data_IF_165219245702
#
_entry.id   IF_165219245702
#
_cell.length_a   1.000
_cell.length_b   1.000
_cell.length_c   1.000
_cell.angle_alpha   90.00
_cell.angle_beta   90.00
_cell.angle_gamma   90.00
#
_symmetry.space_group_name_H-M   'P 1'
#
loop_
_entity.id
_entity.type
_entity.pdbx_description
1 polymer ?
#
# COMPACT_ATOMS: atom_id res chain seq x y z
N UNK A 1 -3.01 13.49 2.28
CA UNK A 1 -3.21 12.55 2.69
C UNK A 1 -1.36 12.79 3.83
N UNK A 2 -0.62 12.50 4.98
CA UNK A 2 0.91 12.47 5.20
C UNK A 2 0.83 11.15 4.65
N UNK A 3 2.40 10.43 4.20
CA UNK A 3 2.87 9.04 4.72
C UNK A 3 3.08 8.15 5.47
N UNK A 4 3.35 9.43 6.43
CA UNK A 4 2.91 8.27 7.89
C UNK A 4 1.54 7.78 8.39
N UNK A 5 0.18 8.31 7.91
CA UNK A 5 -1.04 8.00 8.41
C UNK A 5 -1.43 6.72 7.31
N UNK A 6 -0.24 6.93 6.25
CA UNK A 6 -1.09 5.83 4.85
C UNK A 6 -0.63 4.52 5.94
N UNK A 7 1.49 4.68 6.41
CA UNK A 7 1.78 3.40 6.68
C UNK A 7 0.97 2.97 8.21
N UNK A 8 0.55 3.53 8.68
CA UNK A 8 -0.11 3.22 9.69
C UNK A 8 -0.97 2.66 9.58
N UNK A 9 -2.00 3.28 8.33
CA UNK A 9 -3.48 1.94 7.81
C UNK A 9 -3.00 1.12 7.57
N UNK A 10 -1.71 0.70 6.43
CA UNK A 10 -1.27 -0.13 6.10
C UNK A 10 -0.89 -1.48 7.05
N UNK A 11 0.16 -1.02 8.45
CA UNK A 11 -0.03 -1.71 9.57
C UNK A 11 -1.12 -2.29 10.41
N UNK A 12 -1.84 -1.29 10.45
CA UNK A 12 -3.54 -1.45 10.81
C UNK A 12 -4.15 -2.67 9.97
N UNK A 13 -4.47 -2.51 8.97
CA UNK A 13 -4.72 -3.44 8.05
C UNK A 13 -4.21 -4.89 8.02
N UNK A 14 -2.89 -4.82 8.04
CA UNK A 14 -2.36 -6.31 8.18
C UNK A 14 -2.33 -7.19 9.34
N UNK A 15 -2.35 -6.21 10.54
CA UNK A 15 -3.09 -6.83 12.07
C UNK A 15 -4.45 -7.50 11.70
N UNK A 16 -5.70 -6.78 11.08
CA UNK A 16 -6.71 -6.86 11.25
C UNK A 16 -6.51 -8.93 10.68
N UNK A 17 -5.94 -8.29 8.97
CA UNK A 17 -5.50 -9.85 8.60
C UNK A 17 -5.48 -10.57 8.85
N UNK A 18 -4.22 -10.60 9.38
CA UNK A 18 -3.16 -11.70 10.28
C UNK A 18 -4.38 -11.98 11.50
N UNK A 19 -5.28 -11.02 12.71
CA UNK A 19 -6.08 -11.87 13.52
C UNK A 19 -7.58 -12.44 12.84
N UNK A 20 -7.70 -11.76 12.01
CA UNK A 20 -8.93 -13.04 10.50
C UNK A 20 -8.21 -14.44 10.19
N UNK A 21 -7.07 -14.62 9.71
CA UNK A 21 -6.55 -15.84 9.60
C UNK A 21 -6.01 -16.74 11.10
N UNK A 22 -5.83 -15.88 12.12
CA UNK A 22 -5.37 -16.66 13.24
C UNK A 22 -6.82 -17.03 13.85
N UNK A 23 -8.45 -16.60 14.18
CA UNK A 23 -9.47 -16.14 14.04
C UNK A 23 -10.00 -17.88 13.28
N UNK A 24 -9.90 -17.96 12.20
CA UNK A 24 -9.93 -18.84 11.11
C UNK A 24 -9.82 -20.26 11.95
N UNK A 25 -8.34 -20.52 11.90
CA UNK A 25 -7.88 -21.65 12.71
C UNK A 25 -8.49 -22.14 13.78
N UNK A 26 -9.36 -21.45 14.77
CA UNK A 26 -9.98 -21.79 15.74
C UNK A 26 -11.35 -22.11 15.39
N UNK A 27 -12.08 -21.64 14.48
CA UNK A 27 -13.28 -21.77 13.56
C UNK A 27 -13.92 -22.39 12.62
N UNK A 28 -13.87 -23.60 12.72
CA UNK A 28 -13.69 -24.08 11.09
C UNK A 28 -15.13 -23.65 10.27
N UNK A 29 -16.22 -23.95 11.39
CA UNK A 29 -17.93 -23.86 10.83
C UNK A 29 -17.32 -22.03 9.74
N UNK A 30 -17.31 -21.07 10.14
CA UNK A 30 -17.03 -19.73 10.08
C UNK A 30 -15.28 -19.18 9.22
N UNK A 31 -14.86 -20.54 8.95
CA UNK A 31 -13.06 -20.21 8.87
C UNK A 31 -13.10 -19.74 7.21
N UNK A 32 -14.10 -19.74 6.30
CA UNK A 32 -14.03 -19.54 4.90
C UNK A 32 -14.66 -17.47 5.21
N UNK A 33 -15.58 -17.46 5.70
CA UNK A 33 -16.13 -15.62 6.13
C UNK A 33 -14.82 -15.09 6.58
N UNK A 34 -14.02 -15.97 7.35
CA UNK A 34 -12.62 -14.92 8.04
C UNK A 34 -11.79 -15.07 7.25
N UNK A 35 -11.36 -16.16 6.18
CA UNK A 35 -10.44 -15.95 5.10
C UNK A 35 -10.84 -14.70 4.53
N UNK A 36 -12.16 -14.46 3.89
CA UNK A 36 -12.35 -13.82 2.84
C UNK A 36 -12.07 -12.14 3.59
N UNK A 37 -12.40 -12.34 4.77
CA UNK A 37 -12.00 -10.96 5.17
C UNK A 37 -11.21 -10.32 5.27
N UNK A 38 -9.73 -11.50 5.63
CA UNK A 38 -8.60 -11.40 5.83
C UNK A 38 -8.22 -10.75 4.39
N UNK A 39 -8.79 -11.42 3.01
CA UNK A 39 -7.99 -11.07 2.08
C UNK A 39 -8.50 -9.55 1.83
N UNK A 40 -9.73 -9.11 2.23
CA UNK A 40 -10.07 -7.93 1.82
C UNK A 40 -9.36 -6.98 2.66
N UNK A 41 -8.86 -7.26 3.35
CA UNK A 41 -8.04 -6.32 4.66
C UNK A 41 -6.83 -6.12 3.96
N UNK A 42 -6.20 -7.48 3.64
CA UNK A 42 -5.01 -7.63 3.18
C UNK A 42 -4.81 -6.89 1.49
N UNK A 43 -5.94 -6.73 0.53
CA UNK A 43 -6.13 -6.34 -0.62
C UNK A 43 -6.29 -4.46 -0.21
N UNK A 44 -7.26 -3.99 0.71
CA UNK A 44 -6.67 -2.63 1.31
C UNK A 44 -4.90 -1.86 1.55
N UNK A 45 -4.71 -2.88 2.12
CA UNK A 45 -3.13 -2.58 2.86
C UNK A 45 -2.39 -2.60 1.61
N UNK A 46 -2.79 -3.18 0.57
CA UNK A 46 -1.48 -3.18 -1.02
C UNK A 46 -1.89 -1.91 -1.59
N UNK A 47 -3.09 -1.67 -1.94
CA UNK A 47 -3.64 -0.65 -2.66
C UNK A 47 -3.31 0.86 -1.82
N UNK A 48 -3.45 0.67 -0.02
CA UNK A 48 -2.71 1.71 0.02
C UNK A 48 -1.19 1.85 -0.15
N UNK A 49 -0.54 0.91 -0.22
CA UNK A 49 1.12 1.23 -0.66
C UNK A 49 1.19 1.70 -1.85
N UNK A 50 0.21 1.14 -2.63
CA UNK A 50 0.12 1.16 -4.31
C UNK A 50 -0.15 3.12 -4.56
N UNK A 51 -0.98 3.69 -3.93
CA UNK A 51 -1.05 4.61 -4.15
C UNK A 51 -0.35 5.48 -3.51
N UNK A 52 0.40 5.04 -2.37
CA UNK A 52 1.22 5.99 -1.99
C UNK A 52 2.80 5.97 -2.87
N UNK A 53 3.72 4.57 -3.28
CA UNK A 53 4.64 4.74 -4.33
C UNK A 53 4.38 5.55 -5.99
N UNK A 54 2.85 5.37 -5.90
CA UNK A 54 2.26 5.67 -7.64
C UNK A 54 2.83 7.62 -6.89
N UNK A 55 1.97 7.89 -6.08
CA UNK A 55 2.69 9.87 -5.62
C UNK A 55 3.65 9.95 -5.55
N UNK A 56 4.27 9.02 -5.30
CA UNK A 56 5.80 9.39 -4.51
C UNK A 56 6.87 9.31 -5.78
N UNK A 57 6.49 8.72 -6.67
CA UNK A 57 7.31 8.48 -8.40
C UNK A 57 6.35 9.68 -8.95
N UNK A 58 5.44 10.36 -8.88
CA UNK A 58 4.96 11.34 -10.00
C UNK A 58 5.68 12.76 -9.19
N UNK A 59 5.78 12.69 -7.90
CA UNK A 59 6.25 13.76 -7.31
C UNK A 59 8.05 13.70 -7.60
N UNK A 60 8.83 12.49 -7.55
CA UNK A 60 10.20 12.30 -8.11
C UNK A 60 10.24 12.64 -9.88
N UNK A 61 9.30 12.23 -10.33
CA UNK A 61 9.53 12.83 -12.07
C UNK A 61 8.97 14.13 -11.83
N UNK A 62 8.04 14.75 -11.02
CA UNK A 62 7.84 16.04 -11.62
C UNK A 62 9.43 17.28 -11.60
N UNK A 63 10.44 16.76 -11.17
CA UNK A 63 11.65 17.02 -10.82
C UNK A 63 13.08 16.88 -11.71
N UNK A 64 12.49 16.83 -13.10
CA UNK A 64 14.01 16.81 -13.57
C UNK A 64 14.12 18.24 -13.77
N UNK A 65 15.40 18.74 -13.76
CA UNK A 65 15.70 20.47 -13.46
C UNK A 65 15.81 20.20 -15.02
N UNK A 66 15.16 20.24 -16.37
CA UNK A 66 15.70 20.62 -17.44
C UNK A 66 16.13 21.57 -17.90
N UNK A 67 17.75 21.11 -17.37
CA UNK A 67 18.82 22.28 -18.41
C UNK A 67 20.32 21.44 -18.50
N UNK A 68 20.03 20.19 -19.15
CA UNK A 68 20.96 19.29 -20.18
C UNK A 68 20.74 20.09 -21.41
N UNK A 69 20.27 20.95 -22.18
CA UNK A 69 19.96 21.05 -23.53
C UNK A 69 20.64 22.51 -23.75
N UNK A 70 21.41 22.84 -23.22
CA UNK A 70 22.38 24.11 -24.29
C UNK A 70 24.21 24.12 -24.27
N UNK A 71 24.88 23.36 -24.55
CA UNK A 71 26.39 23.48 -24.65
C UNK A 71 26.66 22.45 -25.98
N UNK A 72 26.34 22.73 -27.10
CA UNK A 72 26.84 22.04 -28.77
C UNK A 72 26.30 23.12 -29.28
N UNK A 73 27.23 24.27 -29.69
CA UNK A 73 27.31 25.31 -30.67
C UNK A 73 28.56 25.97 -30.00
N UNK A 74 29.54 25.67 -30.46
CA UNK A 74 31.14 26.30 -31.17
C UNK A 74 32.16 25.98 -31.03
#
# INVERSE_FOLDING_TARGET
MNGLAIMENVRRYRTIASLCRQTAAFRPLHSGSLLAQAREWEHRAVAELEAYFEAFCQAASGHTPTHAARCAVN
#
